data_IF_520544039597
#
_entry.id   IF_520544039597
#
_cell.length_a   1.000
_cell.length_b   1.000
_cell.length_c   1.000
_cell.angle_alpha   90.00
_cell.angle_beta   90.00
_cell.angle_gamma   90.00
#
_symmetry.space_group_name_H-M   'P 1'
#
loop_
_entity.id
_entity.type
_entity.pdbx_description
1 polymer ?
#
# COMPACT_ATOMS: atom_id res chain seq x y z
N UNK A 1 14.27 -6.86 1.11
CA UNK A 1 14.37 -7.46 -0.45
C UNK A 1 14.48 -6.78 -1.63
N UNK A 2 14.80 -6.87 -3.03
CA UNK A 2 15.53 -5.61 -4.00
C UNK A 2 13.93 -7.02 -4.67
N UNK A 3 13.09 -5.66 -5.47
CA UNK A 3 12.13 -6.07 -6.11
C UNK A 3 12.91 -6.93 -7.60
N UNK A 4 12.27 -7.31 -8.70
CA UNK A 4 12.19 -8.07 -9.55
C UNK A 4 13.30 -8.78 -9.82
N UNK A 5 13.81 -9.47 -8.89
CA UNK A 5 14.83 -10.94 -8.92
C UNK A 5 14.85 -11.77 -9.47
N UNK A 6 15.78 -12.31 -10.32
CA UNK A 6 15.17 -13.58 -11.28
C UNK A 6 15.04 -14.81 -10.84
N UNK A 7 15.53 -14.78 -9.09
CA UNK A 7 15.16 -16.49 -8.90
C UNK A 7 13.90 -16.12 -7.67
N UNK A 8 13.43 -14.61 -7.78
CA UNK A 8 12.23 -15.02 -6.64
C UNK A 8 11.05 -14.60 -7.15
N UNK A 9 9.88 -15.01 -6.76
CA UNK A 9 8.57 -14.48 -6.74
C UNK A 9 7.97 -13.52 -5.85
N UNK A 10 7.13 -12.61 -6.79
CA UNK A 10 7.21 -11.50 -5.28
C UNK A 10 5.34 -11.37 -5.94
N UNK A 11 4.92 -11.56 -5.00
CA UNK A 11 3.20 -11.14 -4.96
C UNK A 11 2.90 -9.96 -4.70
N UNK A 12 2.22 -9.68 -5.64
CA UNK A 12 1.20 -8.24 -5.39
C UNK A 12 -0.90 -9.28 -5.61
N UNK A 13 -0.81 -7.92 -4.13
CA UNK A 13 -2.39 -8.28 -4.45
C UNK A 13 -2.94 -7.16 -4.54
N UNK A 14 -3.95 -7.04 -4.70
CA UNK A 14 -5.42 -5.98 -4.29
C UNK A 14 -6.59 -6.47 -4.17
N UNK A 15 -7.40 -5.35 -2.84
CA UNK A 15 -8.59 -6.01 -1.64
C UNK A 15 -9.39 -4.53 -1.55
N UNK A 16 -10.50 -4.49 -2.55
CA UNK A 16 -11.36 -3.89 -1.59
C UNK A 16 -12.05 -4.05 -0.65
N UNK A 17 -11.64 -3.36 0.74
CA UNK A 17 -11.67 -3.61 1.77
C UNK A 17 -13.25 -3.01 2.32
N UNK A 18 -13.71 -1.99 1.81
CA UNK A 18 -15.01 -1.37 1.77
C UNK A 18 -15.00 -0.42 2.79
N UNK A 19 -14.17 -0.59 4.02
CA UNK A 19 -13.90 0.47 5.03
C UNK A 19 -12.74 0.14 5.91
N UNK A 20 -11.93 0.73 5.97
CA UNK A 20 -10.51 0.74 7.14
C UNK A 20 -10.75 1.47 8.60
N UNK A 21 -12.39 2.32 8.62
CA UNK A 21 -11.95 2.85 9.75
C UNK A 21 -11.72 2.68 10.92
N UNK A 22 -12.17 0.87 11.19
CA UNK A 22 -11.94 0.25 12.61
C UNK A 22 -10.42 0.50 12.46
N UNK A 23 -9.97 0.84 14.21
CA UNK A 23 -8.89 0.39 14.52
C UNK A 23 -8.02 -0.98 14.44
N UNK A 24 -8.61 -1.92 14.28
CA UNK A 24 -8.23 -3.28 14.36
C UNK A 24 -8.40 -3.74 12.58
N UNK A 25 -8.95 -2.85 11.82
CA UNK A 25 -9.06 -3.42 10.37
C UNK A 25 -7.19 -3.75 9.86
N UNK A 26 -6.47 -2.64 9.84
CA UNK A 26 -5.37 -2.23 9.61
C UNK A 26 -4.73 -3.38 9.99
N UNK A 27 -4.82 -4.10 10.93
CA UNK A 27 -4.10 -5.16 11.70
C UNK A 27 -4.52 -6.38 10.91
N UNK A 28 -5.94 -6.69 10.90
CA UNK A 28 -6.41 -7.68 10.03
C UNK A 28 -5.88 -7.70 8.95
N UNK A 29 -5.69 -6.80 8.14
CA UNK A 29 -5.55 -6.53 6.57
C UNK A 29 -3.84 -7.03 6.56
N UNK A 30 -3.53 -6.50 7.46
CA UNK A 30 -2.04 -6.82 7.54
C UNK A 30 -1.82 -8.39 8.00
N UNK A 31 -2.55 -9.20 8.72
CA UNK A 31 -2.46 -10.37 9.19
C UNK A 31 -2.79 -11.07 7.59
N UNK A 32 -3.89 -10.87 6.50
CA UNK A 32 -4.30 -11.54 5.25
C UNK A 32 -3.15 -11.40 4.63
N UNK A 33 -2.61 -10.34 4.16
CA UNK A 33 -0.99 -9.93 3.74
C UNK A 33 -0.03 -10.99 3.82
N UNK A 34 0.09 -11.52 4.96
CA UNK A 34 1.19 -11.96 5.70
C UNK A 34 0.33 -13.63 5.03
N UNK A 35 -0.68 -13.88 5.04
CA UNK A 35 -0.81 -15.23 5.05
C UNK A 35 -0.58 -15.76 3.66
N UNK A 36 -1.09 -14.73 2.46
CA UNK A 36 -0.91 -15.29 1.72
C UNK A 36 0.47 -14.43 0.71
N UNK A 37 2.01 -14.36 1.23
CA UNK A 37 2.59 -13.59 1.47
C UNK A 37 3.08 -12.80 0.30
N UNK A 38 1.89 -11.58 0.80
CA UNK A 38 2.11 -11.08 -0.28
C UNK A 38 2.98 -10.16 -0.05
N UNK A 39 4.12 -9.04 -0.75
CA UNK A 39 4.77 -8.03 -0.87
C UNK A 39 4.04 -6.60 -0.94
N UNK A 40 3.16 -6.58 -1.50
CA UNK A 40 2.60 -5.01 -1.50
C UNK A 40 0.84 -5.61 -2.27
N UNK A 41 -0.03 -5.19 -1.32
CA UNK A 41 -1.30 -5.00 -1.20
C UNK A 41 -2.10 -3.68 -1.47
N UNK A 42 -2.79 -3.47 -2.66
CA UNK A 42 -3.56 -2.60 -2.84
C UNK A 42 -4.47 -2.84 -2.25
N UNK A 43 -4.98 -1.42 -1.91
CA UNK A 43 -6.42 -1.35 -1.20
C UNK A 43 -6.98 -0.22 -1.24
N UNK A 44 -8.96 -0.47 -1.72
CA UNK A 44 -9.35 0.36 -2.46
C UNK A 44 -10.66 0.64 -1.41
N UNK A 45 -11.51 1.39 -1.38
CA UNK A 45 -12.55 1.97 -0.59
C UNK A 45 -12.11 1.88 1.35
N UNK A 46 -10.97 2.69 1.54
CA UNK A 46 -9.85 2.58 2.81
C UNK A 46 -10.96 3.48 3.33
N UNK A 47 -11.71 4.54 3.52
CA UNK A 47 -12.20 5.67 3.70
C UNK A 47 -11.31 6.62 4.25
N UNK A 48 -10.44 6.84 4.18
CA UNK A 48 -8.89 7.20 4.57
C UNK A 48 -9.61 8.92 4.39
N UNK A 49 -9.04 10.03 5.53
CA UNK A 49 -8.87 11.12 5.12
C UNK A 49 -7.31 11.66 4.76
N UNK A 50 -7.09 12.57 4.43
CA UNK A 50 -5.71 12.76 3.95
C UNK A 50 -5.05 12.14 3.27
N UNK A 51 -3.65 12.57 2.75
CA UNK A 51 -2.34 11.88 2.18
C UNK A 51 -1.27 11.62 3.47
N UNK A 52 -1.21 10.61 3.41
CA UNK A 52 -0.01 9.99 4.74
C UNK A 52 0.23 8.87 4.41
N UNK A 53 1.30 8.63 5.58
CA UNK A 53 1.61 7.12 5.76
C UNK A 53 1.90 6.86 6.91
N UNK A 54 1.45 5.60 7.62
CA UNK A 54 1.17 5.18 8.77
C UNK A 54 2.15 3.54 9.00
N UNK A 55 3.61 3.36 10.05
CA UNK A 55 3.53 2.17 10.15
C UNK A 55 2.70 1.71 11.07
N UNK A 56 2.31 0.25 10.92
CA UNK A 56 1.66 -0.53 12.01
C UNK A 56 2.92 -1.38 12.61
N UNK A 57 1.79 -1.46 13.63
CA UNK A 57 2.85 -2.35 14.64
C UNK A 57 2.86 -3.42 14.86
N UNK A 58 2.11 -4.81 13.79
CA UNK A 58 3.21 -5.58 12.72
C UNK A 58 4.12 -5.02 11.99
N UNK A 59 4.47 -4.00 11.61
CA UNK A 59 5.92 -3.29 10.97
C UNK A 59 5.41 -3.33 9.22
N UNK A 60 4.25 -3.31 8.74
CA UNK A 60 3.96 -2.91 7.78
C UNK A 60 3.73 -1.32 7.73
N UNK A 61 4.44 -1.29 6.19
CA UNK A 61 3.85 0.50 5.83
C UNK A 61 3.09 0.90 5.00
N UNK A 62 1.63 1.78 5.42
CA UNK A 62 0.51 1.96 4.91
C UNK A 62 0.85 3.41 4.23
N UNK A 63 0.81 3.21 3.05
CA UNK A 63 0.94 4.77 2.35
C UNK A 63 -0.66 4.93 1.76
N UNK A 64 -1.54 5.87 2.05
CA UNK A 64 -2.78 5.97 1.78
C UNK A 64 -3.05 7.49 1.01
N UNK A 65 -3.75 7.74 0.57
CA UNK A 65 -4.70 8.68 -0.01
C UNK A 65 -5.92 9.51 -0.15
N UNK A 66 -6.36 9.99 0.56
CA UNK A 66 -7.81 9.97 0.97
C UNK A 66 -8.34 11.60 0.96
N UNK A 67 -10.11 11.52 0.74
CA UNK A 67 -10.62 12.78 0.60
C UNK A 67 -9.95 13.90 1.69
N UNK A 68 -10.06 15.15 1.81
CA UNK A 68 -9.73 16.25 2.83
C UNK A 68 -11.10 16.39 3.38
N UNK A 69 -11.94 16.35 2.91
CA UNK A 69 -13.12 16.74 4.02
C UNK A 69 -13.90 14.97 4.89
N UNK A 70 -13.93 15.50 6.04
CA UNK A 70 -14.14 14.70 7.21
C UNK A 70 -15.96 14.17 6.55
N UNK A 71 -16.72 14.63 6.11
CA UNK A 71 -18.50 15.05 6.13
C UNK A 71 -18.69 14.76 4.69
N UNK A 72 -18.02 14.35 4.07
CA UNK A 72 -18.74 13.49 2.40
C UNK A 72 -19.26 11.97 2.61
N UNK A 73 -19.69 11.74 1.85
CA UNK A 73 -20.05 10.18 1.89
C UNK A 73 -18.77 9.37 1.79
N UNK A 74 -18.29 8.97 2.71
CA UNK A 74 -17.03 8.07 2.77
C UNK A 74 -17.21 7.12 1.59
N UNK A 75 -16.76 7.38 0.45
CA UNK A 75 -16.58 6.44 -0.81
C UNK A 75 -15.21 6.24 -1.66
N UNK A 76 -14.46 6.63 -0.81
CA UNK A 76 -12.81 7.46 -1.99
C UNK A 76 -12.73 7.26 -0.64
N UNK A 77 -11.01 6.40 -1.08
CA UNK A 77 -9.88 6.59 -0.32
C UNK A 77 -9.00 4.98 -0.65
N UNK A 78 -7.72 5.29 -0.93
CA UNK A 78 -7.08 3.89 -1.95
C UNK A 78 -5.78 4.13 -0.75
N UNK A 79 -5.33 2.85 -0.54
CA UNK A 79 -3.94 2.70 -0.23
C UNK A 79 -2.97 1.31 -0.76
N UNK A 80 -1.64 1.62 -0.31
CA UNK A 80 -0.62 0.57 -0.42
C UNK A 80 -0.23 0.24 0.65
N UNK A 81 -0.26 -0.90 1.54
CA UNK A 81 0.55 -1.67 2.20
C UNK A 81 1.61 -1.98 1.26
N UNK A 82 2.84 -2.39 2.66
CA UNK A 82 3.82 -2.89 1.90
C UNK A 82 4.66 -3.79 3.37
N UNK A 83 5.10 -4.52 2.56
CA UNK A 83 5.46 -5.86 3.90
C UNK A 83 6.96 -4.88 3.93
N UNK A 84 7.53 -5.40 5.37
CA UNK A 84 9.19 -5.15 5.89
C UNK A 84 10.23 -5.43 4.53
N UNK A 85 10.20 -6.45 4.08
CA UNK A 85 11.04 -6.64 3.02
C UNK A 85 10.63 -5.59 1.85
N UNK A 86 9.70 -5.06 1.29
CA UNK A 86 10.11 -4.19 0.11
C UNK A 86 9.73 -3.07 0.11
N UNK A 87 9.57 -2.20 1.72
CA UNK A 87 10.02 -1.31 2.36
C UNK A 87 11.03 -0.39 1.97
N UNK A 88 12.45 -1.08 2.07
CA UNK A 88 13.64 -0.85 2.41
C UNK A 88 13.74 -0.25 0.29
N UNK A 89 12.78 -0.94 -0.49
CA UNK A 89 13.13 -0.86 -1.95
C UNK A 89 12.75 0.40 -2.38
N UNK A 90 11.27 0.81 -1.52
CA UNK A 90 10.62 2.23 -2.10
C UNK A 90 11.63 3.42 -2.34
N UNK A 91 11.69 3.95 -3.05
CA UNK A 91 12.29 5.11 -3.72
C UNK A 91 11.44 6.67 -3.02
N UNK A 92 10.10 6.32 -3.57
CA UNK A 92 9.51 7.60 -3.42
C UNK A 92 7.78 7.24 -3.62
N UNK A 93 6.44 7.87 -2.98
CA UNK A 93 5.54 7.90 -3.72
C UNK A 93 4.80 8.81 -3.63
N UNK A 94 3.73 9.24 -4.53
CA UNK A 94 3.33 10.71 -4.89
C UNK A 94 1.35 9.97 -4.79
N UNK A 95 0.65 10.98 -4.36
CA UNK A 95 -0.97 10.75 -4.74
C UNK A 95 -1.19 11.87 -5.50
N UNK A 96 -2.19 11.32 -6.42
CA UNK A 96 -2.68 12.12 -7.68
C UNK A 96 -3.95 12.09 -7.36
N UNK A 97 -4.54 12.48 -5.96
CA UNK A 97 -5.93 12.91 -5.86
C UNK A 97 -6.34 11.32 -4.64
N UNK A 98 -7.57 11.59 -4.60
CA UNK A 98 -8.22 10.29 -3.34
C UNK A 98 -8.34 8.84 -3.98
N UNK A 99 -8.09 8.84 -5.25
CA UNK A 99 -8.23 7.33 -6.02
C UNK A 99 -6.77 7.03 -6.64
N UNK A 100 -5.66 7.60 -6.64
CA UNK A 100 -4.63 7.49 -7.14
C UNK A 100 -3.39 7.42 -6.73
N UNK A 101 -2.65 6.58 -6.32
CA UNK A 101 -1.18 6.29 -5.42
C UNK A 101 -0.63 6.03 -6.30
N UNK A 102 0.73 6.36 -6.90
CA UNK A 102 1.76 5.66 -7.25
C UNK A 102 2.99 5.59 -6.32
N UNK A 103 3.93 4.52 -6.43
CA UNK A 103 4.76 3.93 -5.65
C UNK A 103 5.83 3.48 -6.34
N UNK A 104 6.96 3.90 -6.07
CA UNK A 104 8.32 3.71 -7.23
C UNK A 104 9.53 3.05 -6.32
N UNK A 105 9.97 1.88 -6.88
CA UNK A 105 11.06 0.90 -6.10
C UNK A 105 11.97 0.64 -6.91
N UNK A 106 12.86 0.52 -6.62
CA UNK A 106 14.33 0.20 -6.85
C UNK A 106 14.21 -1.42 -6.85
N UNK A 107 14.57 -1.92 -8.04
CA UNK A 107 14.81 -3.15 -8.31
C UNK A 107 16.38 -3.62 -8.36
N UNK A 108 16.72 -5.00 -8.61
CA UNK A 108 17.31 -5.39 -8.58
C UNK A 108 18.54 -5.26 -9.60
N UNK A 109 18.03 -5.29 -10.80
CA UNK A 109 18.61 -4.91 -11.94
C UNK A 109 18.83 -3.16 -12.19
N UNK A 110 20.19 -2.73 -11.97
CA UNK A 110 20.38 -1.47 -12.02
C UNK A 110 19.87 -1.31 -13.52
N UNK A 111 19.70 0.39 -13.26
CA UNK A 111 18.96 0.93 -14.45
C UNK A 111 17.23 0.95 -14.63
N UNK A 112 16.32 -0.41 -13.86
CA UNK A 112 15.22 -0.77 -14.05
C UNK A 112 14.21 -0.16 -12.75
N UNK A 113 13.37 0.50 -12.44
CA UNK A 113 12.32 1.13 -11.32
C UNK A 113 11.07 0.53 -11.94
N UNK A 114 10.77 -0.58 -10.58
CA UNK A 114 9.21 -0.83 -10.53
C UNK A 114 8.32 0.21 -10.15
N UNK A 115 7.27 0.62 -10.73
CA UNK A 115 6.12 1.57 -10.50
C UNK A 115 4.83 0.88 -10.68
N UNK A 116 4.60 0.66 -9.05
CA UNK A 116 2.99 0.52 -8.54
C UNK A 116 2.44 1.68 -8.71
N UNK A 117 0.91 1.19 -9.31
CA UNK A 117 -0.34 2.53 -9.77
C UNK A 117 -1.10 1.83 -9.00
N UNK A 118 -1.90 2.27 -8.23
CA UNK A 118 -3.37 1.68 -7.44
C UNK A 118 -4.69 2.77 -8.05
#
# INVERSE_FOLDING_TARGET
MLLLTTRATIYLGTWNVRTMWDTGRAVQIAAEMRRYNLEVLGISETHRTQVGQQRLTSGELLLYSGHEEVNTPHTQGIALMLSKQVQNALMGWESHGPRIIKASFKTKKEGITMNIIQ
#
